data_IF_561021891269
#
_entry.id   IF_561021891269
#
_cell.length_a   1.000
_cell.length_b   1.000
_cell.length_c   1.000
_cell.angle_alpha   90.00
_cell.angle_beta   90.00
_cell.angle_gamma   90.00
#
_symmetry.space_group_name_H-M   'P 1'
#
loop_
_entity.id
_entity.type
_entity.pdbx_description
1 polymer ?
#
# COMPACT_ATOMS: atom_id res chain seq x y z
N UNK A 1 11.28 27.14 0.64
CA UNK A 1 9.98 26.35 1.02
C UNK A 1 9.17 26.51 0.30
N UNK A 2 8.19 25.52 -0.18
CA UNK A 2 6.67 26.24 -0.70
C UNK A 2 5.64 25.66 -0.42
N UNK A 3 5.74 25.30 1.41
CA UNK A 3 4.59 24.74 1.91
C UNK A 3 3.51 25.71 2.21
N UNK A 4 2.44 25.37 2.01
CA UNK A 4 0.91 26.07 2.24
C UNK A 4 0.90 26.42 3.77
N UNK A 5 0.44 25.22 4.05
CA UNK A 5 0.46 25.27 6.36
C UNK A 5 1.32 24.06 6.91
N UNK A 6 1.48 24.58 7.97
CA UNK A 6 2.43 23.59 8.65
C UNK A 6 1.24 23.09 9.75
N UNK A 7 0.72 22.00 10.08
CA UNK A 7 0.24 21.78 11.28
C UNK A 7 1.01 20.72 11.95
N UNK A 8 0.72 21.06 13.57
CA UNK A 8 1.44 20.26 13.92
C UNK A 8 1.17 18.40 14.13
N UNK A 9 1.93 17.40 13.99
CA UNK A 9 1.65 16.34 13.35
C UNK A 9 0.16 15.72 14.04
N UNK A 10 0.01 15.82 15.44
CA UNK A 10 -1.29 15.22 15.73
C UNK A 10 -2.33 15.43 15.70
N UNK A 11 -2.47 17.10 15.03
CA UNK A 11 -3.59 17.17 14.42
C UNK A 11 -3.77 17.07 13.21
N UNK A 12 -2.42 16.42 12.27
CA UNK A 12 -2.41 16.15 11.11
C UNK A 12 -3.12 14.46 10.83
N UNK A 13 -2.94 14.11 12.29
CA UNK A 13 -3.36 12.32 12.48
C UNK A 13 -5.02 12.73 13.02
N UNK A 14 -5.50 13.25 13.45
CA UNK A 14 -6.65 13.81 13.82
C UNK A 14 -7.65 13.75 12.58
N UNK A 15 -7.07 14.33 11.38
CA UNK A 15 -8.09 14.53 10.06
C UNK A 15 -7.88 13.59 9.37
N UNK A 16 -6.50 12.54 9.35
CA UNK A 16 -6.98 10.99 8.63
C UNK A 16 -7.64 10.08 9.39
N UNK A 17 -7.42 10.15 10.51
CA UNK A 17 -8.54 9.46 11.98
C UNK A 17 -9.72 9.70 11.28
N UNK A 18 -10.16 10.80 11.01
CA UNK A 18 -11.52 11.50 10.73
C UNK A 18 -12.05 10.93 9.76
N UNK A 19 -11.14 10.52 8.37
CA UNK A 19 -11.62 10.05 6.50
C UNK A 19 -11.50 11.72 6.37
N UNK A 20 -10.37 12.38 6.50
CA UNK A 20 -10.61 13.53 5.57
C UNK A 20 -9.87 13.36 4.42
N UNK A 21 -8.93 12.36 4.27
CA UNK A 21 -8.28 12.03 2.87
C UNK A 21 -9.22 11.54 1.65
N UNK A 22 -9.85 12.36 0.44
CA UNK A 22 -10.25 11.63 -0.26
C UNK A 22 -9.75 10.50 -0.97
N UNK A 23 -8.03 10.59 -0.97
CA UNK A 23 -7.61 8.94 -1.61
C UNK A 23 -6.20 9.49 -1.31
N UNK A 24 -5.23 8.38 -0.83
CA UNK A 24 -4.20 7.80 -0.72
C UNK A 24 -3.75 7.16 -1.65
N UNK A 25 -2.36 6.89 -1.62
CA UNK A 25 -1.34 6.44 -2.64
C UNK A 25 -0.09 5.82 -1.26
N UNK A 26 -0.25 4.08 -1.54
CA UNK A 26 0.60 3.45 -0.64
C UNK A 26 1.51 2.41 -1.24
N UNK A 27 2.38 2.06 -0.56
CA UNK A 27 3.79 0.78 -1.00
C UNK A 27 3.03 -0.56 -0.70
N UNK A 28 3.05 -1.64 -1.08
CA UNK A 28 2.73 -3.02 -0.43
C UNK A 28 3.78 -3.76 -0.17
N UNK A 29 4.18 -4.92 0.43
CA UNK A 29 5.26 -5.21 0.43
C UNK A 29 4.59 -7.13 0.33
N UNK A 30 3.44 -7.50 0.64
CA UNK A 30 2.81 -8.29 0.10
C UNK A 30 1.30 -8.03 0.13
N UNK A 31 0.38 -9.18 -0.54
CA UNK A 31 -0.91 -8.94 -1.00
C UNK A 31 -1.52 -10.27 -0.59
N UNK A 32 -2.76 -10.75 0.14
CA UNK A 32 -3.23 -11.76 -0.05
C UNK A 32 -4.31 -12.19 -0.98
N UNK A 33 -5.21 -13.08 -0.99
CA UNK A 33 -6.44 -13.29 -1.66
C UNK A 33 -7.77 -12.33 -0.90
N UNK A 34 -7.74 -12.26 0.24
CA UNK A 34 -8.31 -11.37 1.46
C UNK A 34 -8.50 -10.06 0.62
N UNK A 35 -7.64 -9.74 -0.06
CA UNK A 35 -7.17 -8.33 -0.15
C UNK A 35 -6.25 -7.08 1.30
N UNK A 36 -6.28 -8.50 2.05
CA UNK A 36 -5.23 -7.86 3.49
C UNK A 36 -3.78 -7.53 2.60
N UNK A 37 -3.13 -6.46 2.66
CA UNK A 37 -1.91 -6.05 3.22
C UNK A 37 -0.48 -5.81 3.66
N UNK A 38 0.77 -6.48 3.46
CA UNK A 38 1.29 -6.84 5.02
C UNK A 38 2.53 -5.45 3.98
N UNK A 39 2.56 -5.03 5.42
CA UNK A 39 4.21 -3.62 5.26
C UNK A 39 4.93 -3.82 6.53
N UNK A 40 4.92 -4.08 7.85
CA UNK A 40 5.45 -4.20 8.56
C UNK A 40 6.89 -4.92 8.93
N UNK A 41 6.72 -6.26 8.31
CA UNK A 41 7.69 -7.42 8.21
C UNK A 41 7.61 -7.30 6.74
N UNK A 42 8.94 -7.66 6.46
CA UNK A 42 9.72 -8.42 4.72
C UNK A 42 10.98 -8.96 5.38
N UNK A 43 11.00 -10.47 4.40
CA UNK A 43 12.05 -11.27 4.58
C UNK A 43 12.95 -11.27 5.69
N UNK A 44 12.04 -11.83 7.06
CA UNK A 44 12.64 -11.51 8.55
C UNK A 44 13.07 -10.12 8.82
N UNK A 45 12.84 -8.70 8.39
CA UNK A 45 12.71 -7.63 8.99
C UNK A 45 11.77 -7.18 9.31
N UNK A 46 12.02 -6.56 10.67
CA UNK A 46 10.89 -5.32 11.18
C UNK A 46 10.98 -4.24 10.79
N UNK A 47 9.67 -3.53 10.38
CA UNK A 47 10.33 -2.06 8.79
C UNK A 47 9.07 -1.02 9.99
N UNK A 48 8.54 -1.51 10.56
CA UNK A 48 7.11 -1.03 11.27
C UNK A 48 5.76 -0.98 10.47
N UNK A 49 4.89 0.03 11.01
CA UNK A 49 3.95 0.60 10.22
C UNK A 49 4.14 2.17 9.43
N UNK A 50 4.79 2.95 10.01
CA UNK A 50 4.86 4.59 10.27
C UNK A 50 3.53 4.76 10.26
N UNK A 51 2.86 5.43 9.50
CA UNK A 51 1.08 6.72 8.98
C UNK A 51 0.13 5.66 8.53
N UNK A 52 0.91 4.11 7.82
CA UNK A 52 0.25 3.78 6.93
C UNK A 52 -0.98 2.85 6.98
N UNK A 53 -0.86 2.89 8.62
CA UNK A 53 -2.49 2.01 9.32
C UNK A 53 -3.95 3.46 9.53
N UNK A 54 -2.90 4.49 10.04
CA UNK A 54 -3.38 5.74 10.34
C UNK A 54 -3.83 6.47 8.80
N UNK A 55 -3.24 6.23 7.60
CA UNK A 55 -3.57 6.87 6.21
C UNK A 55 -4.61 5.99 5.98
N UNK A 56 -4.79 4.91 5.88
CA UNK A 56 -5.38 3.68 5.09
C UNK A 56 -6.71 3.52 5.53
N UNK A 57 -6.62 3.98 7.07
CA UNK A 57 -7.95 2.89 7.92
C UNK A 57 -9.17 3.67 7.53
N UNK A 58 -9.30 4.52 7.14
CA UNK A 58 -10.30 5.83 6.73
C UNK A 58 -10.40 7.02 5.72
N UNK A 59 -9.66 6.67 4.98
CA UNK A 59 -8.98 7.31 3.47
C UNK A 59 -10.37 6.49 2.56
N UNK A 60 -10.90 7.61 2.05
CA UNK A 60 -12.27 7.47 1.33
C UNK A 60 -11.98 6.47 -0.25
N UNK A 61 -11.09 6.47 -0.42
CA UNK A 61 -10.18 5.62 -1.67
C UNK A 61 -8.80 5.32 -1.44
N UNK A 62 -7.91 3.92 -1.62
CA UNK A 62 -7.24 3.24 -0.90
C UNK A 62 -6.23 3.18 -1.90
N UNK A 63 -5.09 3.52 -3.00
CA UNK A 63 -4.51 3.17 -3.94
C UNK A 63 -3.36 2.20 -3.59
N UNK A 64 -3.40 1.34 -3.43
CA UNK A 64 -1.77 0.16 -3.32
C UNK A 64 -1.14 0.45 -4.39
N UNK A 65 0.33 0.77 -4.61
CA UNK A 65 1.07 0.54 -5.97
C UNK A 65 2.21 0.40 -5.58
N UNK A 66 2.58 -0.98 -6.28
CA UNK A 66 3.73 -1.77 -6.64
C UNK A 66 4.06 -2.85 -7.76
N UNK A 67 4.96 -3.46 -7.90
CA UNK A 67 5.17 -4.31 -8.98
C UNK A 67 4.40 -5.83 -8.33
N UNK A 68 3.84 -6.78 -9.12
CA UNK A 68 3.63 -8.02 -8.98
C UNK A 68 4.83 -9.30 -8.28
N UNK A 69 5.76 -8.44 -8.42
CA UNK A 69 7.11 -9.55 -8.36
C UNK A 69 8.22 -8.79 -7.72
N UNK A 70 8.76 -9.09 -6.50
CA UNK A 70 10.02 -8.82 -6.02
C UNK A 70 11.18 -8.90 -6.18
N UNK A 71 12.49 -9.28 -5.77
CA UNK A 71 13.36 -9.43 -6.28
C UNK A 71 14.15 -9.10 -7.35
N UNK A 72 14.78 -8.12 -7.44
CA UNK A 72 15.19 -7.60 -8.61
C UNK A 72 14.47 -7.93 -10.32
N UNK A 73 12.91 -7.70 -10.36
CA UNK A 73 12.27 -7.45 -11.37
C UNK A 73 12.85 -6.35 -12.22
N UNK A 74 13.18 -6.34 -13.29
CA UNK A 74 13.28 -5.29 -14.54
C UNK A 74 12.06 -5.26 -15.43
N UNK A 75 12.06 -4.23 -15.78
CA UNK A 75 10.88 -3.64 -16.73
C UNK A 75 11.23 -2.71 -17.65
N UNK A 76 10.96 -2.53 -18.85
CA UNK A 76 11.25 -1.17 -20.07
C UNK A 76 9.76 -1.21 -20.55
N UNK A 77 9.68 -0.31 -21.17
CA UNK A 77 8.79 0.16 -22.21
C UNK A 77 9.36 0.30 -23.62
N UNK A 78 9.14 -0.31 -24.58
CA UNK A 78 10.15 -0.01 -26.01
C UNK A 78 8.82 -0.18 -26.62
N UNK A 79 8.19 0.00 -28.08
CA UNK A 79 7.12 0.20 -28.99
C UNK A 79 5.91 0.58 -28.24
N UNK A 80 5.56 0.93 -26.96
CA UNK A 80 4.20 1.01 -26.37
C UNK A 80 3.92 -0.18 -25.98
N UNK A 81 4.64 -0.87 -25.71
CA UNK A 81 4.54 -2.32 -24.81
C UNK A 81 5.12 -2.58 -23.59
N UNK A 82 4.99 -3.33 -22.49
CA UNK A 82 5.94 -3.25 -21.17
C UNK A 82 6.47 -4.77 -21.75
N UNK A 83 7.83 -4.57 -21.49
CA UNK A 83 8.39 -5.93 -21.55
C UNK A 83 9.20 -6.48 -20.42
N UNK A 84 9.00 -7.38 -19.76
CA UNK A 84 9.67 -7.95 -18.81
C UNK A 84 11.38 -8.29 -19.16
N UNK A 85 12.15 -7.67 -18.45
CA UNK A 85 13.58 -7.96 -19.25
C UNK A 85 14.38 -8.60 -18.29
N UNK A 86 13.92 -8.90 -16.82
CA UNK A 86 14.02 -9.54 -15.99
C UNK A 86 12.91 -9.74 -15.01
N UNK A 87 12.51 -11.21 -14.49
CA UNK A 87 11.55 -11.43 -13.76
C UNK A 87 12.05 -11.64 -12.26
N UNK A 88 11.10 -11.00 -11.40
CA UNK A 88 11.19 -10.97 -9.75
C UNK A 88 11.40 -12.51 -9.23
N UNK A 89 12.11 -12.67 -8.21
CA UNK A 89 12.31 -13.74 -7.56
C UNK A 89 11.17 -14.28 -6.58
N UNK A 90 10.47 -13.24 -6.14
CA UNK A 90 9.42 -12.79 -5.30
C UNK A 90 8.22 -12.74 -5.43
N UNK A 91 7.24 -13.79 -5.58
CA UNK A 91 5.93 -13.39 -5.71
C UNK A 91 5.60 -12.38 -4.62
N UNK A 92 4.76 -11.08 -4.69
CA UNK A 92 4.13 -10.63 -3.90
C UNK A 92 2.63 -10.98 -3.60
N UNK A 93 2.26 -11.54 -4.27
CA UNK A 93 0.53 -11.97 -4.09
C UNK A 93 0.91 -13.59 -3.80
N UNK A 94 0.52 -13.65 -2.75
CA UNK A 94 0.75 -14.90 -1.72
C UNK A 94 -0.58 -15.21 -1.19
N UNK A 95 -1.02 -16.59 -0.74
CA UNK A 95 -2.34 -16.91 -0.78
C UNK A 95 -2.63 -16.43 0.87
N UNK A 96 -2.33 -16.44 2.00
CA UNK A 96 -2.55 -15.52 2.96
C UNK A 96 -1.54 -15.35 3.68
N UNK A 97 -1.48 -13.72 4.28
CA UNK A 97 -0.44 -13.22 5.22
C UNK A 97 -0.44 -13.90 6.26
N UNK A 98 1.35 -13.78 6.78
CA UNK A 98 1.62 -13.79 8.28
C UNK A 98 0.96 -13.37 9.30
N UNK A 99 1.24 -12.09 8.88
CA UNK A 99 0.73 -11.00 9.76
C UNK A 99 -0.04 -9.77 8.80
N UNK A 100 -0.90 -8.87 9.55
CA UNK A 100 -2.14 -8.48 8.36
C UNK A 100 -1.75 -6.44 8.90
N UNK A 101 -1.23 -6.01 7.98
CA UNK A 101 -1.23 -4.50 8.47
C UNK A 101 -2.13 -3.74 7.76
N UNK A 102 -3.05 -4.00 6.75
CA UNK A 102 -4.40 -3.74 6.96
C UNK A 102 -5.38 -4.68 5.63
N UNK A 103 -6.89 -4.25 6.80
CA UNK A 103 -7.62 -5.91 6.13
C UNK A 103 -8.36 -5.57 5.31
N UNK A 104 -8.63 -6.19 3.96
CA UNK A 104 -8.95 -5.66 2.75
C UNK A 104 -10.75 -5.93 3.57
N UNK A 105 -11.06 -7.16 4.83
CA UNK A 105 -12.31 -7.29 5.45
C UNK A 105 -13.11 -6.05 6.03
N UNK A 106 -12.01 -5.73 6.71
CA UNK A 106 -12.88 -4.00 7.02
C UNK A 106 -13.16 -3.28 6.47
N UNK A 107 -11.94 -2.79 5.89
CA UNK A 107 -12.10 -2.15 4.42
C UNK A 107 -13.55 -1.98 3.76
N UNK A 108 -14.26 -3.03 3.27
CA UNK A 108 -15.25 -3.25 2.92
C UNK A 108 -16.56 -2.89 3.92
N UNK A 109 -15.88 -3.90 4.70
CA UNK A 109 -17.32 -3.14 5.84
C UNK A 109 -17.57 -1.95 6.02
N UNK A 110 -16.71 -0.69 5.85
CA UNK A 110 -16.63 0.53 6.06
C UNK A 110 -16.86 0.98 4.91
N UNK A 111 -17.29 0.66 3.84
CA UNK A 111 -17.40 0.98 1.93
C UNK A 111 -16.33 1.52 1.13
N UNK A 112 -15.02 1.18 1.61
CA UNK A 112 -13.84 1.95 1.06
C UNK A 112 -13.32 1.50 -0.42
N UNK A 113 -12.87 2.65 -1.32
CA UNK A 113 -12.96 2.18 -2.67
C UNK A 113 -11.35 2.03 -2.24
N UNK A 114 -10.60 0.40 -2.65
CA UNK A 114 -9.71 0.30 -2.47
C UNK A 114 -9.04 -0.82 -4.41
N UNK A 115 -8.01 -0.24 -4.15
CA UNK A 115 -7.50 -0.32 -5.50
C UNK A 115 -6.03 -0.72 -5.58
N UNK A 116 -5.56 -1.79 -6.68
CA UNK A 116 -3.81 -1.98 -6.49
C UNK A 116 -3.49 -1.80 -7.94
N UNK A 117 -2.65 -1.55 -8.19
CA UNK A 117 -1.93 -0.67 -9.37
C UNK A 117 -0.70 -1.48 -9.28
N UNK A 118 -0.29 -2.24 -10.50
CA UNK A 118 1.20 -3.16 -10.66
C UNK A 118 1.84 -2.85 -12.34
#
# INVERSE_FOLDING_TARGET
MNTRAILDMTSQFDFYHGGGLDVCYLSFAEVDQHGNVGVHKFNGKIMGTGGFIDISATSKKIVFCGTLTAGSLKTEITDGKLNIVQEGRVKKFIRELPEITFSGKIALERGLDVRLYH
#
